data_IF_875130216603
#
_entry.id   IF_875130216603
#
_cell.length_a   1.000
_cell.length_b   1.000
_cell.length_c   1.000
_cell.angle_alpha   90.00
_cell.angle_beta   90.00
_cell.angle_gamma   90.00
#
_symmetry.space_group_name_H-M   'P 1'
#
loop_
_entity.id
_entity.type
_entity.pdbx_description
1 polymer ?
#
# COMPACT_ATOMS: atom_id res chain seq x y z
N UNK A 1 22.95 33.40 -11.65
CA UNK A 1 21.95 32.12 -11.58
C UNK A 1 20.98 32.94 -10.67
N UNK A 2 19.59 32.91 -10.74
CA UNK A 2 18.83 34.28 -9.64
C UNK A 2 18.31 32.98 -8.88
N UNK A 3 18.22 33.68 -7.80
CA UNK A 3 17.87 32.94 -6.66
C UNK A 3 16.48 32.14 -6.04
N UNK A 4 15.33 31.99 -6.98
CA UNK A 4 14.36 31.88 -7.37
C UNK A 4 14.44 30.36 -8.27
N UNK A 5 15.41 30.95 -9.28
CA UNK A 5 15.45 29.86 -10.14
C UNK A 5 16.31 28.19 -9.10
N UNK A 6 16.72 28.58 -8.85
CA UNK A 6 17.39 27.48 -7.76
C UNK A 6 16.64 27.17 -6.40
N UNK A 7 15.60 28.10 -6.08
CA UNK A 7 14.62 27.70 -4.65
C UNK A 7 13.93 26.52 -5.85
N UNK A 8 13.55 26.44 -7.09
CA UNK A 8 12.45 26.07 -7.92
C UNK A 8 12.83 24.61 -8.08
N UNK A 9 14.34 24.77 -8.65
CA UNK A 9 15.12 23.61 -9.43
C UNK A 9 15.18 22.46 -7.97
N UNK A 10 15.61 22.87 -6.75
CA UNK A 10 15.10 21.88 -5.62
C UNK A 10 14.02 21.85 -5.12
N UNK A 11 12.44 22.41 -5.71
CA UNK A 11 11.44 21.76 -4.81
C UNK A 11 11.08 21.35 -6.22
N UNK A 12 11.37 21.20 -7.46
CA UNK A 12 11.24 20.06 -8.14
C UNK A 12 11.96 19.40 -8.04
N UNK A 13 13.14 18.90 -7.88
CA UNK A 13 13.85 17.76 -7.44
C UNK A 13 13.27 17.02 -6.18
N UNK A 14 12.98 17.58 -4.76
CA UNK A 14 12.43 17.03 -4.05
C UNK A 14 11.08 16.13 -4.22
N UNK A 15 10.07 16.62 -4.96
CA UNK A 15 8.74 16.30 -5.20
C UNK A 15 9.02 15.27 -6.23
N UNK A 16 9.98 15.10 -6.89
CA UNK A 16 10.32 14.26 -8.11
C UNK A 16 10.65 12.88 -7.31
N UNK A 17 11.50 13.05 -6.30
CA UNK A 17 12.05 11.97 -5.51
C UNK A 17 10.47 11.26 -4.83
N UNK A 18 9.78 12.12 -4.11
CA UNK A 18 9.20 11.79 -2.89
C UNK A 18 7.84 11.03 -3.30
N UNK A 19 7.82 11.47 -4.75
CA UNK A 19 6.86 10.75 -5.90
C UNK A 19 7.44 9.35 -6.20
N UNK A 20 8.54 9.88 -6.54
CA UNK A 20 8.90 8.22 -7.09
C UNK A 20 9.10 6.76 -6.11
N UNK A 21 9.94 7.55 -4.46
CA UNK A 21 9.42 6.99 -3.36
C UNK A 21 8.29 6.19 -3.09
N UNK A 22 6.92 7.13 -3.15
CA UNK A 22 5.58 7.05 -2.76
C UNK A 22 5.22 5.76 -4.01
N UNK A 23 5.36 5.89 -5.13
CA UNK A 23 4.86 4.94 -6.27
C UNK A 23 5.76 3.56 -5.83
N UNK A 24 7.08 3.55 -5.39
CA UNK A 24 7.90 2.51 -5.19
C UNK A 24 7.16 1.93 -3.95
N UNK A 25 6.96 2.34 -2.98
CA UNK A 25 6.15 1.78 -1.74
C UNK A 25 4.62 1.44 -2.02
N UNK A 26 4.00 2.07 -3.02
CA UNK A 26 2.34 1.07 -3.01
C UNK A 26 2.57 -0.04 -4.02
N UNK A 27 4.15 -0.18 -4.85
CA UNK A 27 4.16 -0.88 -5.86
C UNK A 27 4.65 -2.37 -4.68
N UNK A 28 5.19 -2.23 -3.78
CA UNK A 28 5.93 -3.06 -2.58
C UNK A 28 4.70 -3.38 -1.95
N UNK A 29 3.40 -2.69 -1.51
CA UNK A 29 2.49 -2.92 -0.63
C UNK A 29 1.85 -3.83 -1.45
N UNK A 30 1.87 -3.84 -2.69
CA UNK A 30 0.74 -4.57 -3.53
C UNK A 30 1.53 -5.44 -3.78
N UNK A 31 2.78 -5.87 -3.70
CA UNK A 31 3.69 -7.37 -3.96
C UNK A 31 3.40 -7.88 -2.96
N UNK A 32 3.42 -7.26 -1.64
CA UNK A 32 3.27 -8.26 -0.43
C UNK A 32 2.07 -8.64 -0.42
N UNK A 33 0.90 -7.96 -0.68
CA UNK A 33 -0.92 -8.09 -0.84
C UNK A 33 -0.89 -9.77 -1.70
N UNK A 34 0.16 -9.50 -3.51
CA UNK A 34 -0.31 -10.33 -4.45
C UNK A 34 0.93 -11.80 -3.44
N UNK A 35 2.04 -11.32 -3.00
CA UNK A 35 2.70 -12.54 -1.82
C UNK A 35 2.30 -13.18 -1.63
N UNK A 36 1.11 -12.66 -0.52
CA UNK A 36 0.36 -13.57 0.73
C UNK A 36 -0.40 -14.21 0.06
N UNK A 37 -0.17 -15.68 0.39
CA UNK A 37 -0.78 -16.67 -0.19
C UNK A 37 -2.13 -17.18 0.79
N UNK A 38 -2.28 -16.30 1.74
CA UNK A 38 -2.62 -17.36 3.71
C UNK A 38 -4.27 -16.54 3.30
N UNK A 39 -4.35 -15.48 2.80
CA UNK A 39 -5.58 -14.68 2.56
C UNK A 39 -6.56 -15.76 1.22
N UNK A 40 -7.87 -15.63 1.30
CA UNK A 40 -8.59 -15.74 0.11
C UNK A 40 -8.43 -14.83 -1.41
N UNK A 41 -8.43 -15.10 -2.33
CA UNK A 41 -8.07 -14.56 -3.71
C UNK A 41 -9.60 -13.18 -3.60
N UNK A 42 -10.25 -13.02 -2.82
CA UNK A 42 -11.04 -12.40 -2.40
C UNK A 42 -10.69 -11.11 -1.78
N UNK A 43 -10.53 -11.52 -0.85
CA UNK A 43 -9.58 -10.51 0.34
C UNK A 43 -8.40 -9.83 -0.32
N UNK A 44 -7.50 -10.64 -1.25
CA UNK A 44 -5.90 -10.31 -1.55
C UNK A 44 -6.51 -9.52 -2.84
N UNK A 45 -7.30 -9.48 -3.69
CA UNK A 45 -8.20 -8.13 -4.17
C UNK A 45 -8.60 -7.04 -3.64
N UNK A 46 -9.31 -7.05 -2.64
CA UNK A 46 -9.96 -6.24 -1.81
C UNK A 46 -8.64 -5.28 -1.30
N UNK A 47 -7.61 -5.96 -0.73
CA UNK A 47 -6.43 -5.32 0.16
C UNK A 47 -5.84 -4.79 -0.80
N UNK A 48 -5.66 -4.89 -2.24
CA UNK A 48 -4.62 -4.24 -3.55
C UNK A 48 -5.58 -2.87 -3.79
N UNK A 49 -6.94 -3.13 -4.03
CA UNK A 49 -7.75 -2.11 -4.41
C UNK A 49 -7.63 -1.07 -2.93
N UNK A 50 -7.57 -1.59 -1.68
CA UNK A 50 -7.15 -0.61 -0.65
C UNK A 50 -5.99 0.49 -1.03
N UNK A 51 -5.27 -0.12 -1.29
CA UNK A 51 -3.99 -0.08 -1.44
C UNK A 51 -3.53 0.58 -2.53
N UNK A 52 -3.99 0.62 -3.91
CA UNK A 52 -3.90 1.25 -4.83
C UNK A 52 -5.11 2.82 -4.81
N UNK A 53 -6.51 2.72 -3.99
CA UNK A 53 -7.20 3.66 -3.65
C UNK A 53 -7.20 5.07 -2.65
N UNK A 54 -6.21 4.37 -1.93
CA UNK A 54 -5.97 4.90 -0.41
C UNK A 54 -4.48 3.97 -0.13
N UNK A 55 -3.49 4.67 -1.40
CA UNK A 55 -1.66 4.76 -0.98
C UNK A 55 -1.79 4.90 0.58
N UNK A 56 -1.78 5.68 1.14
CA UNK A 56 -1.02 5.99 2.63
C UNK A 56 -1.87 4.94 3.77
N UNK A 57 -3.16 5.61 3.59
CA UNK A 57 -3.65 4.71 4.59
C UNK A 57 -4.32 2.89 4.42
N UNK A 58 -4.08 2.69 3.15
CA UNK A 58 -4.20 1.44 2.22
C UNK A 58 -3.02 0.63 2.92
N UNK A 59 -1.97 1.13 2.30
CA UNK A 59 -0.42 0.17 3.12
C UNK A 59 -0.51 0.46 4.38
N UNK A 60 -0.95 1.04 5.65
CA UNK A 60 -0.99 1.17 7.00
C UNK A 60 -1.52 0.38 7.23
N UNK A 61 -3.31 -0.05 7.01
CA UNK A 61 -3.88 -0.73 7.18
C UNK A 61 -3.81 -2.45 6.98
N UNK A 62 -3.19 -2.50 5.82
CA UNK A 62 -2.08 -3.46 5.33
C UNK A 62 -1.09 -3.98 6.28
N UNK A 63 -0.47 -3.40 6.59
CA UNK A 63 0.66 -3.50 7.93
C UNK A 63 0.03 -3.71 9.49
N UNK A 64 -0.85 -3.26 9.72
CA UNK A 64 -1.71 -2.86 10.78
C UNK A 64 -2.60 -4.54 11.07
N UNK A 65 -3.66 -4.38 9.93
CA UNK A 65 -4.81 -5.33 9.83
C UNK A 65 -4.71 -6.37 9.19
N UNK A 66 -4.25 -6.04 8.00
CA UNK A 66 -3.88 -6.99 6.46
C UNK A 66 -3.22 -8.18 6.70
N UNK A 67 -2.42 -8.27 7.38
CA UNK A 67 -1.83 -9.67 8.00
C UNK A 67 -2.24 -10.72 9.12
N UNK A 68 -3.32 -9.97 9.76
CA UNK A 68 -4.69 -10.68 10.54
C UNK A 68 -6.02 -11.38 9.90
N UNK A 69 -6.30 -11.20 8.85
CA UNK A 69 -7.28 -11.20 7.88
C UNK A 69 -7.46 -12.81 7.76
N UNK A 70 -6.12 -13.77 7.68
CA UNK A 70 -6.14 -15.10 7.48
C UNK A 70 -7.00 -15.85 8.69
N UNK A 71 -6.81 -15.22 9.81
CA UNK A 71 -7.08 -15.69 11.22
C UNK A 71 -8.77 -15.62 11.12
N UNK A 72 -9.69 -14.45 10.73
CA UNK A 72 -10.76 -13.74 10.26
C UNK A 72 -11.47 -14.55 9.82
N UNK A 73 -11.48 -14.95 8.65
CA UNK A 73 -11.44 -15.75 7.64
C UNK A 73 -11.60 -17.70 7.87
N UNK A 74 -10.57 -17.89 9.13
CA UNK A 74 -10.48 -19.27 9.43
C UNK A 74 -11.47 -19.21 10.27
N UNK A 75 -11.89 -18.47 11.35
CA UNK A 75 -12.94 -17.63 12.30
C UNK A 75 -14.59 -18.19 11.67
N UNK A 76 -14.49 -16.91 10.55
CA UNK A 76 -16.02 -17.12 9.79
C UNK A 76 -15.93 -18.49 9.07
N UNK A 77 -15.38 -19.18 8.95
CA UNK A 77 -15.75 -20.41 8.02
C UNK A 77 -15.77 -21.51 9.22
N UNK A 78 -15.37 -21.57 10.55
CA UNK A 78 -15.49 -22.14 11.75
C UNK A 78 -16.97 -22.18 11.94
N UNK A 79 -17.13 -20.77 11.94
CA UNK A 79 -18.97 -20.33 12.20
C UNK A 79 -19.91 -20.66 11.06
N UNK A 80 -19.63 -20.99 9.84
CA UNK A 80 -20.38 -21.31 8.98
C UNK A 80 -20.53 -22.64 8.61
N UNK A 81 -20.17 -23.87 9.90
CA UNK A 81 -20.38 -24.93 9.49
C UNK A 81 -20.98 -25.47 10.26
#
# INVERSE_FOLDING_TARGET
>A
MDANVIGTVIWITVAAVAGAALVGFIVFALVDVLRTTTISSAARLIWAAVVVLAPLLGTAAWYLVGQRTPELERSLRAFAR
#
